data_IF_958144688744
#
_entry.id   IF_958144688744
#
_cell.length_a   1.000
_cell.length_b   1.000
_cell.length_c   1.000
_cell.angle_alpha   90.00
_cell.angle_beta   90.00
_cell.angle_gamma   90.00
#
_symmetry.space_group_name_H-M   'P 1'
#
loop_
_entity.id
_entity.type
_entity.pdbx_description
1 polymer ?
#
# COMPACT_ATOMS: atom_id res chain seq x y z
N UNK A 1 -57.50 -101.27 92.51
CA UNK A 1 -56.54 -101.43 91.48
C UNK A 1 -57.49 -100.21 90.63
N UNK A 2 -58.49 -100.08 90.69
CA UNK A 2 -59.61 -98.80 89.13
C UNK A 2 -58.31 -97.35 89.49
N UNK A 3 -57.82 -96.81 90.56
CA UNK A 3 -57.13 -95.39 90.49
C UNK A 3 -56.21 -95.40 89.81
N UNK A 4 -54.82 -96.63 90.34
CA UNK A 4 -53.77 -96.14 89.32
C UNK A 4 -53.89 -96.42 87.86
N UNK A 5 -54.62 -97.28 87.27
CA UNK A 5 -54.95 -97.19 86.36
C UNK A 5 -55.11 -95.92 85.33
N UNK A 6 -56.13 -95.30 85.84
CA UNK A 6 -56.68 -94.15 85.81
C UNK A 6 -55.59 -92.83 85.72
N UNK A 7 -54.91 -92.79 86.48
CA UNK A 7 -53.72 -91.99 86.83
C UNK A 7 -52.77 -92.42 85.60
N UNK A 8 -52.74 -93.14 85.42
CA UNK A 8 -51.00 -93.63 84.64
C UNK A 8 -52.33 -93.21 83.33
N UNK A 9 -53.15 -93.95 82.76
CA UNK A 9 -53.53 -92.97 81.41
C UNK A 9 -53.89 -91.55 81.13
N UNK A 10 -54.11 -90.34 82.32
CA UNK A 10 -53.95 -89.67 82.37
C UNK A 10 -52.96 -89.11 82.52
N UNK A 11 -51.78 -89.77 82.91
CA UNK A 11 -50.01 -89.21 82.96
C UNK A 11 -49.99 -89.26 81.15
N UNK A 12 -50.66 -90.67 80.37
CA UNK A 12 -50.00 -90.92 79.61
C UNK A 12 -50.99 -89.79 78.26
N UNK A 13 -51.96 -89.77 78.19
CA UNK A 13 -52.37 -88.60 77.41
C UNK A 13 -52.12 -86.94 77.69
N UNK A 14 -51.72 -86.70 78.85
CA UNK A 14 -51.22 -85.51 79.32
C UNK A 14 -49.63 -85.33 78.35
N UNK A 15 -48.38 -86.51 78.40
CA UNK A 15 -47.88 -86.79 77.73
C UNK A 15 -47.65 -86.46 76.49
N UNK A 16 -49.33 -86.89 75.72
CA UNK A 16 -49.33 -87.32 74.23
C UNK A 16 -49.58 -85.44 73.99
N UNK A 17 -50.42 -85.12 74.89
CA UNK A 17 -51.05 -83.76 74.32
C UNK A 17 -49.21 -82.60 74.44
N UNK A 18 -48.38 -82.89 75.86
CA UNK A 18 -47.31 -82.10 75.81
C UNK A 18 -46.25 -82.20 74.58
N UNK A 19 -46.25 -83.25 74.19
CA UNK A 19 -45.25 -84.10 72.83
C UNK A 19 -45.89 -83.16 71.53
N UNK A 20 -47.02 -83.65 71.36
CA UNK A 20 -47.86 -82.64 70.10
C UNK A 20 -47.77 -81.03 70.41
N UNK A 21 -48.03 -80.61 71.39
CA UNK A 21 -48.00 -79.25 71.55
C UNK A 21 -46.33 -78.78 71.19
N UNK A 22 -45.59 -79.34 71.69
CA UNK A 22 -43.95 -79.13 71.27
C UNK A 22 -43.81 -79.13 70.06
N UNK A 23 -43.99 -80.23 69.27
CA UNK A 23 -43.87 -80.54 67.84
C UNK A 23 -44.66 -79.18 67.34
N UNK A 24 -45.60 -78.98 67.57
CA UNK A 24 -46.57 -78.10 66.56
C UNK A 24 -45.52 -76.80 66.81
N UNK A 25 -44.92 -76.31 68.36
CA UNK A 25 -44.47 -74.92 68.34
C UNK A 25 -42.90 -74.96 67.40
N UNK A 26 -42.60 -76.26 67.17
CA UNK A 26 -41.49 -76.48 66.76
C UNK A 26 -41.59 -76.46 64.96
N UNK A 27 -42.93 -76.99 64.58
CA UNK A 27 -42.75 -76.35 63.54
C UNK A 27 -43.21 -74.81 63.24
N UNK A 28 -43.94 -74.33 63.43
CA UNK A 28 -44.66 -72.70 63.45
C UNK A 28 -43.10 -71.88 64.25
N UNK A 29 -42.28 -72.25 64.73
CA UNK A 29 -40.79 -71.72 65.10
C UNK A 29 -39.87 -72.04 63.51
N UNK A 30 -40.04 -73.42 62.92
CA UNK A 30 -39.38 -73.09 62.03
C UNK A 30 -40.03 -72.70 60.19
N UNK A 31 -41.30 -72.70 60.50
CA UNK A 31 -42.17 -72.00 59.39
C UNK A 31 -41.69 -70.16 59.66
N UNK A 32 -41.76 -69.87 61.49
CA UNK A 32 -41.47 -68.09 61.46
C UNK A 32 -40.01 -67.80 60.73
N UNK A 33 -39.16 -68.82 60.83
CA UNK A 33 -37.75 -68.58 61.03
C UNK A 33 -37.48 -68.55 59.37
N UNK A 34 -38.14 -69.47 58.42
CA UNK A 34 -38.01 -69.82 56.90
C UNK A 34 -38.90 -68.64 56.10
N UNK A 35 -40.42 -68.11 56.70
CA UNK A 35 -40.26 -67.06 56.28
C UNK A 35 -39.45 -65.24 56.55
N UNK A 36 -38.75 -65.42 57.56
CA UNK A 36 -38.39 -64.17 57.90
C UNK A 36 -36.75 -64.17 57.47
N UNK A 37 -35.97 -65.47 56.84
CA UNK A 37 -34.92 -65.46 55.97
C UNK A 37 -35.40 -65.35 54.86
N UNK A 38 -36.66 -65.82 54.45
CA UNK A 38 -37.20 -65.49 53.07
C UNK A 38 -37.07 -64.13 52.63
N UNK A 39 -38.01 -63.63 53.46
CA UNK A 39 -37.81 -61.87 53.54
C UNK A 39 -36.40 -61.68 53.64
N UNK A 40 -35.79 -61.61 54.37
CA UNK A 40 -34.56 -60.62 54.36
C UNK A 40 -33.92 -60.62 53.41
N UNK A 41 -34.08 -62.14 52.83
CA UNK A 41 -33.09 -62.37 51.46
C UNK A 41 -33.84 -61.55 50.79
N UNK A 42 -35.20 -61.47 50.66
CA UNK A 42 -35.66 -61.09 49.05
C UNK A 42 -35.31 -59.77 49.51
N UNK A 43 -35.68 -59.14 50.59
CA UNK A 43 -35.07 -57.43 50.60
C UNK A 43 -33.52 -56.99 50.26
N UNK A 44 -32.65 -57.74 50.87
CA UNK A 44 -31.33 -57.71 50.43
C UNK A 44 -31.10 -57.64 49.40
N UNK A 45 -31.90 -58.59 48.49
CA UNK A 45 -31.55 -58.43 46.68
C UNK A 45 -32.03 -57.46 46.29
N UNK A 46 -33.64 -56.78 46.75
CA UNK A 46 -34.07 -56.36 46.38
C UNK A 46 -33.22 -54.62 46.00
N UNK A 47 -32.26 -54.32 47.01
CA UNK A 47 -31.19 -53.35 47.34
C UNK A 47 -29.90 -53.65 46.62
N UNK A 48 -29.07 -54.69 47.04
CA UNK A 48 -28.06 -54.94 46.46
C UNK A 48 -28.44 -54.90 44.98
N UNK A 49 -28.84 -55.36 44.21
CA UNK A 49 -29.06 -55.42 43.01
C UNK A 49 -29.26 -53.87 42.07
N UNK A 50 -29.89 -52.92 42.37
CA UNK A 50 -30.34 -51.80 41.91
C UNK A 50 -28.97 -51.02 42.17
N UNK A 51 -28.19 -50.97 43.07
CA UNK A 51 -27.18 -50.56 43.70
C UNK A 51 -25.69 -50.55 42.81
N UNK A 52 -25.59 -52.02 42.94
CA UNK A 52 -24.42 -52.87 42.06
C UNK A 52 -24.20 -51.90 40.41
N UNK A 53 -25.96 -51.92 40.02
CA UNK A 53 -25.81 -51.59 38.32
C UNK A 53 -25.58 -50.11 38.23
N UNK A 54 -26.02 -48.95 39.17
CA UNK A 54 -25.69 -48.13 39.83
C UNK A 54 -24.45 -47.19 39.69
N UNK A 55 -23.17 -48.33 40.88
CA UNK A 55 -22.18 -48.02 40.93
C UNK A 55 -21.34 -48.32 39.71
N UNK A 56 -21.89 -49.73 38.83
CA UNK A 56 -21.26 -50.46 37.86
C UNK A 56 -21.26 -49.13 37.09
N UNK A 57 -22.26 -48.17 36.37
CA UNK A 57 -22.55 -47.17 35.29
C UNK A 57 -21.57 -45.88 36.09
N UNK A 58 -21.44 -46.02 37.51
CA UNK A 58 -20.46 -44.31 37.90
C UNK A 58 -19.51 -44.95 37.49
N UNK A 59 -18.81 -46.39 37.61
CA UNK A 59 -17.29 -46.55 37.65
C UNK A 59 -17.24 -46.33 36.13
N UNK A 60 -17.97 -46.80 35.07
CA UNK A 60 -17.64 -46.40 33.56
C UNK A 60 -17.74 -45.07 33.22
N UNK A 61 -18.54 -43.93 33.83
CA UNK A 61 -18.40 -42.71 33.91
C UNK A 61 -17.14 -41.95 34.37
N UNK A 62 -16.81 -42.59 35.62
CA UNK A 62 -15.44 -41.98 35.89
C UNK A 62 -14.08 -42.42 35.35
N UNK A 63 -14.53 -43.59 34.52
CA UNK A 63 -13.50 -44.09 33.19
C UNK A 63 -13.48 -43.13 32.17
N UNK A 64 -14.14 -42.22 32.25
CA UNK A 64 -14.69 -41.51 30.64
C UNK A 64 -16.02 -42.23 29.80
N UNK A 65 -16.32 -43.19 30.25
CA UNK A 65 -17.31 -43.76 29.29
C UNK A 65 -18.73 -43.23 29.36
N UNK A 66 -19.15 -42.24 29.10
CA UNK A 66 -20.68 -41.48 29.31
C UNK A 66 -21.17 -42.10 28.10
N UNK A 67 -21.26 -42.88 27.45
CA UNK A 67 -22.10 -43.73 26.65
C UNK A 67 -23.10 -44.49 27.28
N UNK A 68 -22.50 -44.98 28.69
CA UNK A 68 -23.38 -46.20 29.46
C UNK A 68 -24.86 -45.20 30.06
N UNK A 69 -25.72 -46.31 30.28
CA UNK A 69 -27.12 -46.08 31.00
C UNK A 69 -27.18 -46.77 31.88
N UNK A 70 -27.96 -46.43 32.47
CA UNK A 70 -28.75 -47.28 33.94
C UNK A 70 -29.90 -47.51 33.82
N UNK A 71 -30.52 -48.77 33.48
CA UNK A 71 -31.89 -49.14 33.23
C UNK A 71 -32.85 -48.82 33.87
N UNK A 72 -33.60 -48.03 33.84
CA UNK A 72 -34.72 -47.95 35.22
C UNK A 72 -36.02 -48.94 34.88
N UNK A 73 -35.72 -50.02 36.06
CA UNK A 73 -37.12 -50.70 35.91
C UNK A 73 -38.23 -50.78 37.14
N UNK A 74 -38.00 -50.00 37.94
CA UNK A 74 -38.48 -49.93 38.75
C UNK A 74 -39.32 -48.48 39.14
N UNK A 75 -40.31 -48.10 39.86
CA UNK A 75 -41.08 -46.74 40.03
C UNK A 75 -40.23 -46.58 41.45
N UNK A 76 -39.42 -46.27 41.97
CA UNK A 76 -38.81 -46.43 43.27
C UNK A 76 -37.76 -44.86 43.32
N UNK A 77 -36.89 -44.69 44.46
CA UNK A 77 -36.06 -44.11 44.72
C UNK A 77 -34.81 -44.27 44.24
N UNK A 78 -34.49 -45.20 43.91
CA UNK A 78 -33.46 -45.84 43.08
C UNK A 78 -33.56 -45.38 41.39
N UNK A 79 -34.90 -45.58 41.39
CA UNK A 79 -35.31 -45.10 39.68
C UNK A 79 -34.85 -43.36 39.31
N UNK A 80 -34.69 -42.77 40.39
CA UNK A 80 -35.12 -41.42 40.26
C UNK A 80 -33.56 -41.07 40.14
N UNK A 81 -32.56 -41.35 41.36
CA UNK A 81 -31.22 -41.55 41.39
C UNK A 81 -30.79 -42.42 39.73
N UNK A 82 -31.08 -43.10 39.52
CA UNK A 82 -30.83 -43.76 37.78
C UNK A 82 -31.26 -42.67 36.71
N UNK A 83 -32.20 -41.74 36.94
CA UNK A 83 -32.36 -41.05 35.75
C UNK A 83 -31.37 -39.91 35.84
N UNK A 84 -31.39 -39.28 37.00
CA UNK A 84 -30.36 -38.55 37.30
C UNK A 84 -29.04 -38.48 36.70
N UNK A 85 -28.36 -39.57 37.20
CA UNK A 85 -27.20 -39.96 36.63
C UNK A 85 -27.47 -40.41 34.84
N UNK A 86 -28.12 -40.59 34.22
CA UNK A 86 -28.58 -40.77 33.38
C UNK A 86 -28.29 -39.49 32.67
N UNK A 87 -28.94 -38.56 33.06
CA UNK A 87 -29.00 -37.30 32.63
C UNK A 87 -27.23 -36.54 32.40
N UNK A 88 -26.87 -36.53 34.08
CA UNK A 88 -25.46 -35.83 34.22
C UNK A 88 -24.69 -36.69 32.88
N UNK A 89 -25.02 -38.12 32.46
CA UNK A 89 -24.00 -38.52 31.23
C UNK A 89 -24.50 -38.18 30.20
N UNK A 90 -25.53 -37.51 29.85
CA UNK A 90 -25.78 -37.17 28.95
C UNK A 90 -25.13 -35.66 28.76
N UNK A 91 -25.50 -34.63 29.77
CA UNK A 91 -24.70 -33.63 29.67
C UNK A 91 -23.51 -33.68 30.02
N UNK A 92 -22.51 -34.35 30.06
CA UNK A 92 -21.33 -34.80 30.06
C UNK A 92 -20.61 -35.16 28.81
N UNK A 93 -21.59 -35.65 28.18
CA UNK A 93 -21.40 -36.32 26.81
C UNK A 93 -21.49 -35.11 25.70
N UNK A 94 -22.09 -34.18 25.71
CA UNK A 94 -22.46 -33.03 24.76
C UNK A 94 -21.42 -32.21 25.32
N UNK A 95 -20.99 -31.85 26.51
CA UNK A 95 -19.95 -30.90 26.36
C UNK A 95 -18.65 -31.40 26.35
N UNK A 96 -18.48 -32.96 25.75
CA UNK A 96 -17.12 -33.55 25.52
C UNK A 96 -17.43 -33.50 23.62
N UNK A 97 -18.50 -33.73 23.41
CA UNK A 97 -18.60 -33.29 21.77
C UNK A 97 -18.30 -31.99 21.69
N UNK A 98 -19.01 -31.11 22.31
CA UNK A 98 -18.90 -29.59 21.89
C UNK A 98 -17.12 -29.22 21.59
N UNK A 99 -16.62 -29.65 23.14
CA UNK A 99 -15.04 -29.45 23.02
C UNK A 99 -14.46 -29.96 22.24
N UNK A 100 -14.78 -31.19 21.90
CA UNK A 100 -14.06 -31.62 20.32
C UNK A 100 -14.73 -31.08 18.99
N UNK A 101 -15.71 -30.31 18.60
CA UNK A 101 -15.76 -29.49 17.75
C UNK A 101 -15.11 -28.14 18.00
N UNK A 102 -15.29 -27.65 19.01
CA UNK A 102 -14.30 -26.49 19.51
C UNK A 102 -12.50 -26.88 18.98
N UNK A 103 -12.10 -28.31 19.51
CA UNK A 103 -10.48 -27.96 19.49
C UNK A 103 -10.69 -28.60 17.61
N UNK A 104 -11.11 -29.38 16.80
CA UNK A 104 -11.22 -29.08 15.61
C UNK A 104 -11.14 -28.04 14.86
N UNK A 105 -12.57 -26.82 15.11
CA UNK A 105 -12.44 -25.34 14.78
C UNK A 105 -11.28 -24.85 14.97
N UNK A 106 -10.83 -24.88 16.76
CA UNK A 106 -9.15 -24.39 16.68
C UNK A 106 -8.01 -24.45 15.78
N UNK A 107 -8.02 -26.10 15.68
CA UNK A 107 -6.79 -26.44 14.92
C UNK A 107 -6.85 -25.70 13.37
N UNK A 108 -8.53 -26.09 12.77
CA UNK A 108 -8.44 -25.82 11.21
C UNK A 108 -8.15 -24.30 11.01
N UNK A 109 -8.48 -23.52 12.08
CA UNK A 109 -8.30 -22.03 12.20
C UNK A 109 -6.56 -21.44 12.69
N UNK A 110 -6.04 -22.25 13.08
CA UNK A 110 -4.45 -22.26 13.58
C UNK A 110 -3.55 -22.57 11.99
N UNK A 111 -4.41 -23.52 11.27
CA UNK A 111 -3.56 -23.90 10.04
C UNK A 111 -3.54 -22.56 9.02
N UNK A 112 -4.80 -22.28 9.29
CA UNK A 112 -5.67 -20.94 8.13
C UNK A 112 -4.91 -19.90 8.56
N UNK A 113 -4.63 -19.20 9.77
CA UNK A 113 -3.58 -18.60 10.31
C UNK A 113 -1.82 -18.88 9.68
N UNK A 114 -1.53 -20.08 10.02
CA UNK A 114 -0.10 -20.10 9.53
C UNK A 114 -0.01 -19.92 8.24
N UNK A 115 -0.95 -20.49 6.98
CA UNK A 115 -1.04 -20.43 5.45
C UNK A 115 -0.77 -19.28 5.27
N UNK A 116 -1.93 -18.23 5.99
CA UNK A 116 -2.07 -16.41 5.85
C UNK A 116 -0.63 -16.36 6.13
N UNK A 117 -0.25 -16.29 7.27
CA UNK A 117 0.98 -15.55 8.02
C UNK A 117 1.93 -15.87 6.40
N UNK A 118 2.48 -16.95 6.44
CA UNK A 118 3.17 -17.59 5.01
C UNK A 118 2.98 -16.75 3.44
N UNK A 119 1.84 -16.61 3.70
CA UNK A 119 1.58 -15.76 2.29
C UNK A 119 1.90 -14.47 2.63
N UNK A 120 1.64 -14.08 3.82
CA UNK A 120 1.88 -12.40 4.06
C UNK A 120 3.37 -12.18 4.02
N UNK A 121 4.25 -12.75 4.39
CA UNK A 121 5.75 -13.19 4.33
C UNK A 121 6.15 -13.10 2.65
N UNK A 122 5.58 -13.81 2.09
CA UNK A 122 5.97 -13.70 0.55
C UNK A 122 5.39 -12.09 -0.21
N UNK A 123 4.29 -11.64 0.31
CA UNK A 123 3.81 -10.47 -0.01
C UNK A 123 5.18 -9.56 0.22
N UNK A 124 4.91 -9.24 1.38
CA UNK A 124 6.52 -8.33 2.31
C UNK A 124 7.25 -8.65 1.54
N UNK A 125 7.93 -9.75 0.80
CA UNK A 125 9.02 -9.62 0.08
C UNK A 125 8.86 -9.02 -0.98
N UNK A 126 8.13 -9.47 -1.85
CA UNK A 126 7.84 -8.68 -2.77
C UNK A 126 7.46 -7.10 -3.16
N UNK A 127 7.03 -6.67 -2.14
CA UNK A 127 6.85 -5.59 -1.45
C UNK A 127 8.34 -4.65 -1.41
N UNK A 128 9.04 -5.54 -0.19
CA UNK A 128 10.74 -4.57 0.16
C UNK A 128 11.04 -4.92 -1.56
N UNK A 129 11.07 -5.20 -2.19
CA UNK A 129 11.42 -5.29 -3.74
C UNK A 129 11.06 -4.29 -4.46
N UNK A 130 10.08 -4.03 -4.66
CA UNK A 130 9.18 -2.83 -5.50
C UNK A 130 9.89 -1.77 -4.51
N UNK A 131 9.67 -1.87 -3.55
CA UNK A 131 10.44 -0.53 -2.42
C UNK A 131 11.65 -0.17 -3.17
N UNK A 132 12.69 -0.87 -2.73
CA UNK A 132 13.62 -0.93 -3.73
C UNK A 132 14.05 -0.11 -4.87
N UNK A 133 12.95 -0.89 -5.94
CA UNK A 133 12.80 -0.26 -7.09
C UNK A 133 12.41 1.02 -7.51
N UNK A 134 11.59 1.49 -6.63
CA UNK A 134 11.34 3.04 -6.44
C UNK A 134 12.34 3.53 -6.20
N UNK A 135 13.21 3.36 -4.96
CA UNK A 135 13.91 4.07 -4.44
C UNK A 135 15.35 4.39 -5.80
N UNK A 136 15.14 3.02 -6.30
CA UNK A 136 16.68 3.67 -7.48
C UNK A 136 16.01 4.48 -8.37
N UNK A 137 14.46 4.36 -8.82
CA UNK A 137 13.83 5.23 -9.81
C UNK A 137 13.97 6.32 -9.06
N UNK A 138 13.48 6.98 -8.02
CA UNK A 138 13.86 8.31 -7.10
C UNK A 138 15.29 8.87 -7.33
N UNK A 139 16.44 8.07 -7.46
CA UNK A 139 17.78 8.18 -7.61
C UNK A 139 17.63 8.50 -8.65
N UNK A 140 17.62 8.04 -9.50
CA UNK A 140 17.84 8.46 -11.12
C UNK A 140 16.82 9.86 -11.84
N UNK A 141 15.94 9.48 -11.30
CA UNK A 141 14.80 11.10 -11.42
C UNK A 141 15.87 12.16 -11.04
N UNK A 142 16.29 11.93 -9.53
CA UNK A 142 17.15 13.11 -8.96
C UNK A 142 18.22 13.36 -9.70
N UNK A 143 19.16 12.58 -10.33
CA UNK A 143 19.63 12.72 -11.33
C UNK A 143 18.94 13.43 -12.63
N UNK A 144 18.38 13.34 -13.21
CA UNK A 144 17.64 13.93 -14.49
C UNK A 144 17.34 15.04 -14.31
N UNK A 145 16.90 15.85 -12.90
CA UNK A 145 16.52 16.73 -12.76
C UNK A 145 17.84 17.85 -12.42
N UNK A 146 18.48 17.11 -11.93
CA UNK A 146 20.04 17.61 -11.91
C UNK A 146 20.89 18.04 -13.22
N UNK A 147 20.60 16.91 -14.14
CA UNK A 147 21.14 17.39 -15.72
C UNK A 147 20.43 18.89 -15.95
N UNK A 148 18.79 18.13 -15.77
CA UNK A 148 17.90 19.53 -16.79
C UNK A 148 18.28 20.83 -15.96
N UNK A 149 18.42 21.39 -14.66
CA UNK A 149 18.98 22.25 -14.09
C UNK A 149 20.27 22.78 -14.46
N UNK A 150 21.57 22.00 -14.59
CA UNK A 150 22.59 22.50 -15.00
C UNK A 150 22.28 22.32 -16.63
N UNK A 151 21.67 22.15 -17.57
CA UNK A 151 21.56 22.54 -19.25
C UNK A 151 20.79 23.40 -19.33
N UNK A 152 19.77 24.01 -17.73
CA UNK A 152 19.15 25.20 -18.31
C UNK A 152 20.29 26.36 -17.69
N UNK A 153 20.89 26.43 -16.65
CA UNK A 153 22.05 27.31 -16.57
C UNK A 153 23.07 27.52 -17.66
N UNK A 154 23.63 26.61 -18.14
CA UNK A 154 24.32 26.70 -19.47
C UNK A 154 23.53 27.17 -20.79
N UNK A 155 22.01 27.23 -20.68
CA UNK A 155 21.49 27.78 -21.73
C UNK A 155 21.62 29.61 -21.32
N UNK A 156 21.28 30.02 -19.84
CA UNK A 156 21.30 31.38 -19.33
C UNK A 156 22.40 31.49 -19.71
N UNK A 157 23.42 31.08 -19.75
CA UNK A 157 25.24 31.95 -19.91
C UNK A 157 25.08 31.53 -21.13
N UNK A 158 24.47 31.23 -22.16
CA UNK A 158 24.67 31.26 -23.77
C UNK A 158 23.63 32.66 -24.62
N UNK A 159 22.68 32.75 -23.52
CA UNK A 159 21.42 33.58 -23.67
C UNK A 159 22.25 35.37 -23.33
N UNK A 160 23.07 35.56 -21.74
CA UNK A 160 23.65 36.36 -21.67
C UNK A 160 24.99 36.87 -22.32
N UNK A 161 25.82 35.72 -23.12
CA UNK A 161 26.76 35.89 -24.34
C UNK A 161 26.01 36.42 -25.59
N UNK A 162 24.79 36.06 -25.91
CA UNK A 162 23.91 36.53 -26.96
C UNK A 162 23.66 38.10 -26.62
N UNK A 163 23.03 38.19 -26.16
CA UNK A 163 22.88 39.49 -25.63
C UNK A 163 23.95 40.59 -25.46
N UNK A 164 25.35 40.59 -24.93
CA UNK A 164 26.17 41.34 -24.80
C UNK A 164 26.86 41.04 -26.07
N UNK A 165 26.71 40.22 -26.93
CA UNK A 165 27.26 40.36 -28.43
C UNK A 165 26.32 40.88 -29.16
N UNK A 166 24.82 41.17 -29.00
CA UNK A 166 24.27 42.09 -29.57
C UNK A 166 24.23 43.34 -29.28
N UNK A 167 23.88 43.38 -28.42
CA UNK A 167 24.25 45.42 -27.87
C UNK A 167 25.97 45.60 -28.40
N UNK A 168 26.92 44.78 -28.37
CA UNK A 168 27.80 45.23 -29.43
C UNK A 168 28.06 45.53 -30.55
N UNK A 169 27.31 44.72 -31.32
CA UNK A 169 26.65 45.08 -32.78
C UNK A 169 25.91 46.22 -32.75
N UNK A 170 25.24 46.91 -32.11
CA UNK A 170 24.16 47.88 -32.23
C UNK A 170 25.14 48.97 -31.76
N UNK A 171 26.09 48.94 -30.95
CA UNK A 171 27.15 49.89 -30.80
C UNK A 171 27.97 50.41 -32.12
N UNK A 172 28.68 49.08 -32.86
CA UNK A 172 29.16 48.79 -34.19
C UNK A 172 28.28 50.00 -35.17
N UNK A 173 26.78 49.30 -34.99
CA UNK A 173 25.87 49.63 -36.30
C UNK A 173 25.66 51.04 -35.88
N UNK A 174 25.01 51.93 -34.46
CA UNK A 174 25.04 53.38 -34.33
C UNK A 174 26.52 54.12 -34.80
N UNK A 175 27.70 53.49 -34.62
CA UNK A 175 29.41 54.30 -35.33
C UNK A 175 29.40 54.01 -36.66
N UNK A 176 28.62 53.17 -37.70
CA UNK A 176 28.44 52.87 -38.88
C UNK A 176 27.64 54.21 -39.78
N UNK A 177 26.20 53.99 -38.42
CA UNK A 177 25.81 55.26 -39.07
C UNK A 177 25.87 56.71 -38.94
N UNK A 178 26.40 57.29 -38.15
CA UNK A 178 27.43 58.21 -37.86
C UNK A 178 28.67 58.44 -38.77
N UNK A 179 29.21 57.68 -39.46
CA UNK A 179 30.53 57.65 -40.44
C UNK A 179 29.83 57.76 -42.09
N UNK A 180 28.08 57.26 -42.16
CA UNK A 180 27.94 57.78 -42.79
C UNK A 180 27.46 58.85 -43.22
N UNK A 181 26.77 59.37 -41.91
CA UNK A 181 26.48 61.28 -42.19
C UNK A 181 27.61 61.56 -42.63
N UNK A 182 28.97 61.30 -41.87
CA UNK A 182 29.83 62.59 -42.31
C UNK A 182 30.18 62.32 -43.41
N UNK A 183 30.22 61.02 -44.17
CA UNK A 183 30.34 60.59 -45.49
C UNK A 183 29.84 61.69 -46.47
N UNK A 184 28.11 61.21 -46.13
CA UNK A 184 27.49 62.53 -47.13
C UNK A 184 27.25 63.68 -46.69
N UNK A 185 28.18 64.63 -45.73
CA UNK A 185 28.72 65.74 -45.50
C UNK A 185 29.99 66.49 -46.63
N UNK A 186 30.73 65.38 -46.69
CA UNK A 186 31.94 65.34 -47.08
C UNK A 186 31.81 65.54 -48.53
N UNK A 187 30.43 64.43 -49.13
CA UNK A 187 30.18 64.47 -50.40
C UNK A 187 29.51 65.45 -50.73
N UNK A 188 28.63 66.37 -49.77
CA UNK A 188 28.10 67.53 -50.36
C UNK A 188 29.42 68.99 -50.87
N UNK A 189 30.34 68.89 -49.51
CA UNK A 189 31.05 69.72 -49.96
C UNK A 189 31.90 69.66 -50.82
N UNK A 190 32.21 68.20 -51.19
CA UNK A 190 33.00 68.45 -52.68
C UNK A 190 32.35 68.28 -53.54
N UNK A 191 30.72 68.29 -53.82
CA UNK A 191 30.21 68.36 -54.85
C UNK A 191 30.24 70.38 -55.49
N UNK A 192 30.07 71.02 -54.27
CA UNK A 192 29.65 72.32 -54.10
C UNK A 192 31.45 72.89 -54.69
N UNK A 193 32.56 72.57 -53.93
CA UNK A 193 33.89 72.62 -54.39
C UNK A 193 33.63 72.68 -56.28
N UNK A 194 33.47 70.96 -56.64
CA UNK A 194 32.69 71.01 -57.87
C UNK A 194 32.48 71.93 -59.03
N UNK A 195 31.41 72.47 -58.47
CA UNK A 195 30.20 73.48 -58.89
C UNK A 195 30.98 74.70 -59.00
N UNK A 196 31.84 75.24 -57.97
CA UNK A 196 32.85 76.55 -57.79
C UNK A 196 34.43 76.64 -58.86
N UNK A 197 34.41 75.22 -59.07
CA UNK A 197 35.64 75.23 -59.77
C UNK A 197 35.23 75.24 -61.03
N UNK A 198 33.80 74.49 -61.63
CA UNK A 198 33.26 75.06 -63.12
C UNK A 198 32.81 76.30 -63.07
N UNK A 199 32.29 77.31 -62.30
CA UNK A 199 32.56 79.06 -62.24
C UNK A 199 33.42 79.37 -62.47
N UNK A 200 34.19 79.38 -61.54
CA UNK A 200 35.62 80.22 -62.31
C UNK A 200 36.58 79.04 -63.02
N UNK A 201 36.51 78.43 -63.59
CA UNK A 201 36.74 77.83 -65.12
C UNK A 201 36.23 78.39 -66.18
N UNK A 202 34.66 78.95 -65.81
CA UNK A 202 33.61 79.33 -67.06
C UNK A 202 34.13 80.81 -67.43
N UNK A 203 34.38 81.41 -66.05
CA UNK A 203 35.16 83.10 -65.88
C UNK A 203 36.38 83.22 -66.78
N UNK A 204 37.22 82.34 -66.15
CA UNK A 204 39.00 82.22 -66.90
C UNK A 204 38.50 82.30 -68.34
N UNK A 205 37.33 80.81 -68.99
CA UNK A 205 37.61 81.29 -70.07
C UNK A 205 36.84 82.87 -70.97
N UNK A 206 35.76 83.42 -70.00
CA UNK A 206 35.08 84.99 -70.70
C UNK A 206 36.32 85.47 -70.43
N UNK A 207 37.11 85.49 -69.62
CA UNK A 207 38.84 86.31 -69.94
C UNK A 207 39.59 86.14 -71.03
N UNK A 208 39.56 84.25 -71.30
CA UNK A 208 39.97 84.18 -72.66
C UNK A 208 39.48 84.65 -73.46
N UNK A 209 38.38 84.88 -73.60
CA UNK A 209 37.82 85.23 -75.20
C UNK A 209 37.89 86.85 -75.05
N UNK A 210 37.98 87.52 -73.79
CA UNK A 210 38.47 89.13 -73.94
C UNK A 210 39.89 89.24 -74.33
N UNK A 211 40.65 88.43 -73.80
CA UNK A 211 41.72 88.54 -74.29
C UNK A 211 42.25 88.14 -75.66
N UNK A 212 41.43 87.75 -76.44
CA UNK A 212 41.49 86.67 -77.81
C UNK A 212 40.93 88.03 -78.42
N UNK A 213 39.79 88.43 -78.22
CA UNK A 213 39.43 90.07 -79.05
C UNK A 213 39.83 91.13 -79.19
N UNK A 214 41.27 91.34 -77.40
CA UNK A 214 42.04 92.27 -77.45
C UNK A 214 42.92 91.63 -78.44
N UNK A 215 43.93 90.41 -78.74
CA UNK A 215 44.74 89.80 -79.07
C UNK A 215 44.44 90.56 -80.90
N UNK A 216 42.99 90.05 -81.43
CA UNK A 216 42.66 90.59 -82.74
C UNK A 216 42.63 91.93 -82.71
N UNK A 217 41.82 92.81 -81.89
CA UNK A 217 41.93 94.19 -81.91
C UNK A 217 43.78 94.64 -82.51
N UNK A 218 44.34 94.34 -81.63
CA UNK A 218 45.86 94.96 -81.74
C UNK A 218 46.43 94.32 -82.61
N UNK A 219 46.07 93.03 -83.12
CA UNK A 219 46.63 92.57 -84.42
C UNK A 219 45.99 93.75 -85.49
N UNK A 220 44.70 93.70 -85.24
CA UNK A 220 44.13 94.86 -86.19
C UNK A 220 44.72 96.38 -86.36
N UNK A 221 45.05 96.65 -84.79
CA UNK A 221 45.79 98.18 -84.77
C UNK A 221 47.28 98.12 -85.03
N UNK A 222 47.75 97.15 -85.07
CA UNK A 222 49.60 96.38 -85.71
C UNK A 222 49.24 96.36 -87.02
N UNK A 223 48.36 95.81 -87.60
CA UNK A 223 48.00 95.75 -89.30
C UNK A 223 48.29 97.22 -89.74
N UNK A 224 47.06 97.97 -89.25
CA UNK A 224 47.12 99.19 -89.57
C UNK A 224 47.70 100.22 -89.40
N UNK A 225 48.34 100.15 -88.40
CA UNK A 225 50.12 101.11 -87.95
C UNK A 225 51.16 100.60 -89.09
N UNK A 226 51.35 99.30 -89.31
CA UNK A 226 52.20 98.91 -90.31
C UNK A 226 52.10 99.05 -91.67
N UNK A 227 50.58 99.50 -92.25
CA UNK A 227 50.40 100.21 -93.38
C UNK A 227 50.28 101.19 -93.39
N UNK A 228 50.16 102.40 -92.34
CA UNK A 228 50.52 103.68 -92.15
C UNK A 228 51.75 103.74 -91.92
N UNK A 229 52.89 103.26 -91.86
CA UNK A 229 54.39 103.23 -91.82
C UNK A 229 54.71 102.56 -93.13
N UNK A 230 54.01 101.67 -93.48
CA UNK A 230 54.17 101.79 -94.88
C UNK A 230 54.11 102.66 -95.67
N UNK A 231 52.69 103.21 -95.58
CA UNK A 231 52.40 104.86 -96.08
C UNK A 231 52.81 105.98 -95.91
N UNK A 232 53.76 106.43 -94.68
CA UNK A 232 54.72 107.36 -94.38
C UNK A 232 56.02 107.27 -95.04
N UNK A 233 56.75 106.23 -95.63
CA UNK A 233 58.07 105.88 -96.66
C UNK A 233 58.95 106.30 -94.96
N UNK A 234 60.17 106.83 -95.60
CA UNK A 234 61.63 106.94 -94.88
C UNK A 234 61.20 107.87 -93.33
N UNK A 235 60.03 108.16 -93.25
CA UNK A 235 59.34 108.63 -91.67
C UNK A 235 59.00 108.15 -90.57
N UNK A 236 58.68 106.79 -90.83
CA UNK A 236 57.97 105.87 -90.18
C UNK A 236 58.57 104.63 -89.82
N UNK A 237 60.34 104.74 -89.95
CA UNK A 237 61.04 103.67 -89.01
C UNK A 237 61.39 103.75 -87.42
N UNK A 238 60.07 103.78 -86.77
CA UNK A 238 60.62 103.66 -85.54
C UNK A 238 59.19 102.43 -84.64
#
# INVERSE_FOLDING_TARGET
TTATDKLNESLADAGDIYSAGVTKAIIIGVIVVLLATAIGYHIAQSVREPLTRILKVLEGLTEGDMTQRIDIRYNNEFSRVSGHINSLADNLHEILVKLNEASENLSSTATTNERTSSQAQIKLSSQREQTANVATAMTEMSHSVQEVAQSAQGSLEMVQRVESASEEGRNVMSSNISTINQLETRLNESVSAVSELQKMSGQIGSILDVIRNIAEQTNLLALNAAIEAARAGEQGRG
#
